data_IF_634253733341
#
_entry.id   IF_634253733341
#
_cell.length_a   1.000
_cell.length_b   1.000
_cell.length_c   1.000
_cell.angle_alpha   90.00
_cell.angle_beta   90.00
_cell.angle_gamma   90.00
#
_symmetry.space_group_name_H-M   'P 1'
#
loop_
_entity.id
_entity.type
_entity.pdbx_description
1 polymer ?
#
# COMPACT_ATOMS: atom_id res chain seq x y z
N UNK A 1 13.55 -11.85 0.97
CA UNK A 1 14.05 -10.59 1.21
C UNK A 1 12.75 -10.06 1.69
N UNK A 2 12.19 -9.63 2.64
CA UNK A 2 10.82 -8.64 3.44
C UNK A 2 11.31 -7.58 3.45
N UNK A 3 10.63 -6.90 3.66
CA UNK A 3 10.46 -5.00 4.31
C UNK A 3 10.61 -5.48 5.89
N UNK A 4 11.73 -5.05 6.65
CA UNK A 4 12.02 -4.72 7.80
C UNK A 4 12.07 -3.32 8.53
N UNK A 5 12.03 -2.46 7.21
CA UNK A 5 11.79 -1.30 7.86
C UNK A 5 10.85 -0.05 7.60
N UNK A 6 10.01 1.00 7.82
CA UNK A 6 9.19 1.32 7.77
C UNK A 6 9.11 2.79 7.92
N UNK A 7 8.78 4.21 6.90
CA UNK A 7 8.82 5.33 7.27
C UNK A 7 7.92 6.16 6.67
N UNK A 8 7.58 7.30 7.34
CA UNK A 8 7.14 8.27 6.89
C UNK A 8 7.53 9.48 7.06
N UNK A 9 8.97 9.30 6.87
CA UNK A 9 9.66 10.43 6.74
C UNK A 9 9.91 10.65 5.00
N UNK A 10 10.22 12.53 4.21
CA UNK A 10 10.24 12.38 3.16
C UNK A 10 11.79 11.77 2.56
N UNK A 11 11.90 11.48 1.40
CA UNK A 11 13.07 10.80 1.19
C UNK A 11 13.31 9.33 1.65
N UNK A 12 12.78 8.77 2.46
CA UNK A 12 13.05 7.59 3.07
C UNK A 12 13.08 6.20 1.84
N UNK A 13 12.68 6.49 0.80
CA UNK A 13 12.20 5.29 -0.41
C UNK A 13 11.91 4.19 0.42
N UNK A 14 11.11 4.20 1.39
CA UNK A 14 11.04 2.96 2.21
C UNK A 14 9.48 3.40 2.35
N UNK A 15 8.86 2.02 2.22
CA UNK A 15 6.86 2.25 2.36
C UNK A 15 6.22 2.34 4.05
N UNK A 16 5.30 2.91 3.89
CA UNK A 16 4.63 3.06 5.19
C UNK A 16 3.28 1.88 5.10
N UNK A 17 3.50 1.50 6.61
CA UNK A 17 2.15 0.77 6.84
C UNK A 17 0.69 1.43 7.21
N UNK A 18 -0.38 1.23 7.53
CA UNK A 18 -1.61 2.06 8.31
C UNK A 18 -2.44 2.01 7.28
N UNK A 19 -3.39 2.82 7.62
CA UNK A 19 -4.90 2.49 6.81
C UNK A 19 -4.43 4.48 6.18
N UNK A 20 -4.94 3.83 4.84
CA UNK A 20 -5.26 5.12 3.43
C UNK A 20 -6.69 5.50 2.69
N UNK A 21 -6.57 6.41 2.08
CA UNK A 21 -7.57 6.82 1.32
C UNK A 21 -7.03 6.90 -0.14
N UNK A 22 -7.88 6.61 -1.18
CA UNK A 22 -7.30 6.72 -2.33
C UNK A 22 -7.98 8.06 -2.89
N UNK A 23 -7.47 8.65 -3.72
CA UNK A 23 -7.72 10.21 -4.18
C UNK A 23 -9.19 9.95 -5.43
N UNK A 24 -10.02 10.93 -5.66
CA UNK A 24 -11.12 10.92 -6.44
C UNK A 24 -10.20 10.80 -7.97
N UNK A 25 -9.10 11.47 -8.24
CA UNK A 25 -8.55 11.49 -9.60
C UNK A 25 -7.56 10.70 -9.69
N UNK A 26 -7.33 9.95 -10.97
CA UNK A 26 -6.44 9.32 -11.04
C UNK A 26 -5.51 10.50 -12.13
N UNK A 27 -4.18 10.26 -12.14
CA UNK A 27 -3.24 11.04 -13.18
C UNK A 27 -2.37 10.13 -13.92
N UNK A 28 -1.81 10.84 -14.93
CA UNK A 28 -1.15 10.19 -16.08
C UNK A 28 0.46 10.65 -15.25
N UNK A 29 1.12 9.71 -14.27
CA UNK A 29 2.33 9.80 -14.25
C UNK A 29 3.68 9.12 -14.75
N UNK A 30 4.63 9.30 -14.45
CA UNK A 30 6.11 8.17 -15.01
C UNK A 30 5.81 6.96 -15.47
N UNK A 31 5.11 6.54 -15.04
CA UNK A 31 4.32 4.88 -14.77
C UNK A 31 3.20 4.71 -15.77
N UNK A 32 2.60 5.76 -16.10
CA UNK A 32 1.19 5.40 -16.86
C UNK A 32 0.44 6.13 -15.75
N UNK A 33 -0.70 5.63 -15.72
CA UNK A 33 -2.42 5.77 -15.40
C UNK A 33 -1.92 5.33 -13.41
N UNK A 34 -2.21 6.24 -12.67
CA UNK A 34 -1.65 6.87 -11.41
C UNK A 34 -2.41 7.17 -10.45
N UNK A 35 -2.65 6.64 -9.16
CA UNK A 35 -3.77 7.09 -8.30
C UNK A 35 -3.16 7.69 -6.80
N UNK A 36 -3.59 8.63 -6.42
CA UNK A 36 -2.87 9.18 -5.04
C UNK A 36 -3.38 8.58 -4.39
N UNK A 37 -2.60 8.28 -3.05
CA UNK A 37 -3.42 8.07 -1.68
C UNK A 37 -2.98 9.26 -0.62
N UNK A 38 -3.69 9.23 0.40
CA UNK A 38 -3.77 10.13 1.65
C UNK A 38 -3.65 8.74 3.03
N UNK A 39 -2.61 8.99 3.82
CA UNK A 39 -2.39 8.56 4.84
C UNK A 39 -3.04 9.08 6.25
N UNK A 40 -3.98 8.67 6.74
CA UNK A 40 -4.52 8.66 7.75
C UNK A 40 -3.79 8.73 9.59
N UNK A 41 -2.83 7.90 9.52
CA UNK A 41 -2.27 7.99 10.62
C UNK A 41 -1.03 9.02 11.22
N UNK A 42 -1.04 9.73 12.26
CA UNK A 42 -0.25 11.00 12.46
C UNK A 42 0.98 9.96 12.50
N UNK A 43 2.43 10.52 12.05
CA UNK A 43 3.07 10.15 12.76
C UNK A 43 3.60 8.64 11.78
N UNK A 44 2.46 8.52 11.11
CA UNK A 44 3.07 6.77 10.56
C UNK A 44 2.72 6.76 9.25
N UNK A 45 1.72 7.38 8.46
CA UNK A 45 2.08 7.61 7.22
C UNK A 45 1.13 8.95 6.69
N UNK A 46 0.74 9.84 7.51
CA UNK A 46 0.19 11.07 7.27
C UNK A 46 1.10 11.74 5.99
N UNK A 47 2.37 11.56 5.75
CA UNK A 47 2.94 12.21 4.96
C UNK A 47 3.57 11.48 3.17
N UNK A 48 2.31 10.81 3.06
CA UNK A 48 2.58 10.24 1.88
C UNK A 48 2.07 10.54 0.85
N UNK A 49 1.04 11.94 1.19
CA UNK A 49 0.58 12.45 -0.30
C UNK A 49 1.53 13.06 -0.71
N UNK A 50 2.68 14.14 0.40
CA UNK A 50 3.70 14.66 0.22
C UNK A 50 4.39 13.94 -0.05
N UNK A 51 5.08 12.82 0.14
CA UNK A 51 6.02 12.11 -0.81
C UNK A 51 5.89 11.37 -1.89
N UNK A 52 4.70 11.43 -2.53
CA UNK A 52 4.01 11.06 -3.71
C UNK A 52 4.10 9.58 -3.64
N UNK A 53 3.89 9.00 -2.72
CA UNK A 53 3.50 7.74 -2.26
C UNK A 53 2.07 7.55 -3.56
N UNK A 54 2.17 6.60 -4.36
CA UNK A 54 0.94 6.06 -5.51
C UNK A 54 0.48 4.81 -5.65
N UNK A 55 -0.26 4.30 -6.57
CA UNK A 55 -0.94 3.14 -6.49
C UNK A 55 -0.18 3.60 -8.34
N UNK A 56 0.50 2.28 -8.71
CA UNK A 56 0.62 3.04 -10.58
C UNK A 56 1.26 0.92 -10.92
N UNK A 57 1.23 1.08 -12.08
CA UNK A 57 1.33 -0.58 -12.38
C UNK A 57 2.93 0.02 -13.03
N UNK A 58 3.16 -1.45 -12.62
CA UNK A 58 4.54 -1.56 -12.50
C UNK A 58 5.37 -3.07 -13.39
N UNK A 59 6.01 -3.02 -14.46
CA UNK A 59 6.90 -3.74 -15.00
C UNK A 59 6.91 -5.23 -14.17
N UNK A 60 8.18 -4.77 -13.16
CA UNK A 60 8.97 -5.77 -12.07
C UNK A 60 7.81 -6.12 -11.22
N UNK A 61 6.67 -6.31 -10.93
CA UNK A 61 5.58 -6.79 -10.37
C UNK A 61 4.49 -8.07 -11.09
N UNK A 62 5.35 -8.02 -12.42
CA UNK A 62 4.29 -9.06 -13.08
C UNK A 62 4.89 -10.32 -13.24
N UNK A 63 4.20 -11.85 -13.61
CA UNK A 63 4.84 -12.91 -13.52
C UNK A 63 5.51 -13.53 -14.02
N UNK A 64 5.29 -12.68 -15.42
CA UNK A 64 6.90 -12.73 -16.18
C UNK A 64 8.61 -12.47 -15.55
N UNK A 65 8.46 -11.38 -14.79
CA UNK A 65 9.22 -10.72 -14.21
C UNK A 65 9.23 -11.95 -12.77
N UNK A 66 8.33 -12.01 -12.08
CA UNK A 66 8.24 -13.13 -10.51
C UNK A 66 9.42 -14.40 -11.32
N UNK A 67 8.72 -14.64 -12.49
CA UNK A 67 9.34 -16.02 -12.98
C UNK A 67 11.10 -16.12 -13.10
N UNK A 68 11.53 -15.35 -13.74
CA UNK A 68 12.37 -14.74 -14.12
C UNK A 68 13.19 -14.29 -12.99
N UNK A 69 13.10 -13.78 -11.75
CA UNK A 69 14.00 -13.42 -11.03
C UNK A 69 13.65 -13.42 -9.63
N UNK A 70 12.89 -14.51 -9.34
CA UNK A 70 12.16 -15.44 -8.27
C UNK A 70 11.72 -14.53 -7.29
N UNK A 71 11.52 -13.43 -7.30
CA UNK A 71 10.35 -12.38 -6.56
C UNK A 71 9.72 -11.69 -7.01
N UNK A 72 9.16 -10.50 -6.75
CA UNK A 72 7.93 -9.07 -7.14
C UNK A 72 9.24 -8.37 -7.12
N UNK A 73 9.60 -6.85 -7.94
CA UNK A 73 10.30 -5.88 -7.77
C UNK A 73 9.84 -4.88 -6.54
N UNK A 74 10.60 -3.97 -6.34
CA UNK A 74 10.43 -3.47 -5.03
C UNK A 74 10.32 -1.80 -5.51
N UNK A 75 9.26 -0.93 -5.02
CA UNK A 75 9.07 0.55 -5.19
C UNK A 75 9.69 0.91 -3.86
N UNK A 76 9.96 2.32 -4.22
CA UNK A 76 10.96 3.30 -3.18
C UNK A 76 9.13 3.90 -1.99
N UNK A 77 8.33 2.78 -2.19
CA UNK A 77 7.17 3.00 -1.23
C UNK A 77 5.26 2.77 -2.13
N UNK A 78 5.56 3.39 -2.96
CA UNK A 78 4.37 2.78 -3.63
C UNK A 78 3.43 1.63 -3.88
N UNK A 79 2.52 1.69 -4.38
CA UNK A 79 1.76 0.26 -4.09
C UNK A 79 2.11 0.12 -5.78
N UNK A 80 2.47 -0.76 -5.77
CA UNK A 80 3.11 -1.24 -7.10
C UNK A 80 2.43 -2.47 -7.68
N UNK A 81 1.40 -2.44 -8.59
CA UNK A 81 0.51 -3.27 -9.15
C UNK A 81 0.49 -4.28 -10.53
N UNK A 82 0.33 -5.05 -11.19
CA UNK A 82 0.43 -5.17 -12.26
C UNK A 82 -0.21 -4.86 -13.37
N UNK A 83 0.65 -4.48 -14.47
CA UNK A 83 0.32 -3.38 -15.07
C UNK A 83 -1.13 -4.27 -16.10
N UNK A 84 -0.90 -5.61 -16.36
CA UNK A 84 -2.33 -6.26 -16.73
C UNK A 84 -4.00 -5.63 -16.25
N UNK A 85 -3.50 -5.14 -14.79
CA UNK A 85 -4.97 -4.95 -13.82
C UNK A 85 -4.76 -3.49 -13.49
N UNK A 86 -3.85 -2.78 -13.78
CA UNK A 86 -4.04 -1.59 -13.11
C UNK A 86 -5.10 -0.72 -13.43
N UNK A 87 -5.17 -0.62 -14.51
CA UNK A 87 -6.98 0.51 -15.09
C UNK A 87 -7.84 0.25 -14.57
N UNK A 88 -8.01 -1.16 -14.16
CA UNK A 88 -9.45 -2.07 -13.51
C UNK A 88 -9.43 -1.64 -12.10
N UNK A 89 -8.26 -1.96 -11.42
CA UNK A 89 -8.18 -1.67 -10.02
C UNK A 89 -8.26 -0.34 -9.68
N UNK A 90 -7.65 0.51 -10.41
CA UNK A 90 -7.95 1.84 -10.35
C UNK A 90 -9.19 2.51 -10.58
N UNK A 91 -9.56 2.11 -11.35
CA UNK A 91 -11.43 2.42 -11.66
C UNK A 91 -12.15 2.05 -10.60
N UNK A 92 -11.66 0.94 -9.79
CA UNK A 92 -12.24 0.15 -8.44
C UNK A 92 -11.76 0.99 -7.40
N UNK A 93 -10.99 1.67 -6.94
CA UNK A 93 -10.57 1.82 -6.02
C UNK A 93 -10.66 3.33 -6.00
N UNK A 94 -10.87 3.88 -7.31
CA UNK A 94 -10.70 5.62 -6.76
C UNK A 94 -11.98 6.23 -5.89
N UNK A 95 -11.74 7.32 -5.55
CA UNK A 95 -13.15 8.33 -4.69
C UNK A 95 -13.03 7.27 -3.14
N UNK A 96 -12.01 7.34 -3.00
CA UNK A 96 -12.12 7.38 -1.09
C UNK A 96 -12.13 5.97 -0.49
N UNK A 97 -11.98 4.71 -1.31
CA UNK A 97 -11.67 3.80 -1.31
C UNK A 97 -10.63 3.20 0.14
N UNK A 98 -10.66 2.78 0.98
CA UNK A 98 -9.45 2.19 2.13
C UNK A 98 -8.52 1.36 1.26
N UNK A 99 -7.43 1.77 1.69
CA UNK A 99 -6.30 0.66 1.45
C UNK A 99 -5.78 0.33 3.03
N UNK A 100 -5.19 -0.71 3.49
CA UNK A 100 -5.11 -1.39 4.81
C UNK A 100 -3.73 -2.02 4.49
N UNK A 101 -2.36 -1.11 4.61
CA UNK A 101 -1.27 -1.70 4.69
C UNK A 101 -0.90 -2.30 5.96
N UNK A 102 -0.41 -3.73 6.27
CA UNK A 102 -0.02 -4.09 7.51
C UNK A 102 1.44 -4.85 7.06
N UNK A 103 2.44 -4.92 8.29
CA UNK A 103 3.68 -5.78 8.28
C UNK A 103 3.33 -6.03 9.34
N UNK A 104 4.01 -7.19 10.02
CA UNK A 104 4.05 -7.83 11.30
C UNK A 104 5.69 -6.87 12.03
N UNK A 105 5.30 -6.65 13.11
CA UNK A 105 6.35 -5.97 14.14
C UNK A 105 7.90 -6.45 13.88
N UNK A 106 8.98 -6.30 13.14
CA UNK A 106 10.00 -6.36 13.12
C UNK A 106 10.65 -6.14 14.63
N UNK A 107 11.41 -6.83 15.29
CA UNK A 107 12.49 -6.57 16.61
C UNK A 107 13.07 -5.80 17.09
N UNK A 108 13.28 -5.03 15.93
CA UNK A 108 14.27 -3.30 15.31
C UNK A 108 14.09 -2.21 15.12
N UNK A 109 12.41 -2.55 14.56
CA UNK A 109 12.20 -0.75 14.07
C UNK A 109 11.19 -0.39 15.43
N UNK A 110 11.15 0.51 15.72
CA UNK A 110 10.17 1.24 17.29
C UNK A 110 9.15 1.75 16.13
N UNK A 111 9.51 2.03 14.96
CA UNK A 111 7.85 2.41 14.40
C UNK A 111 7.30 1.31 14.22
N UNK A 112 7.42 -0.37 14.18
CA UNK A 112 6.94 -1.39 13.76
C UNK A 112 5.90 -1.97 14.96
N UNK A 113 5.78 -1.07 16.42
CA UNK A 113 4.75 -1.26 17.03
C UNK A 113 3.30 -0.76 17.02
N UNK A 114 3.24 -1.69 15.46
CA UNK A 114 1.88 -1.05 15.04
C UNK A 114 1.11 -1.62 15.27
N UNK A 115 0.22 -1.61 16.90
CA UNK A 115 -0.66 -2.13 17.19
C UNK A 115 -1.87 -0.99 16.69
N UNK A 116 -2.71 -1.63 15.99
CA UNK A 116 -3.82 -1.24 15.22
C UNK A 116 -4.55 -0.12 16.19
N UNK A 117 -4.75 0.92 16.00
CA UNK A 117 -5.25 1.78 16.91
C UNK A 117 -6.75 1.10 17.25
N UNK A 118 -7.23 0.99 18.53
CA UNK A 118 -8.69 0.19 18.61
C UNK A 118 -9.93 0.33 17.52
N UNK A 119 -9.82 1.40 16.47
CA UNK A 119 -10.27 1.51 15.77
C UNK A 119 -9.95 0.64 14.21
N UNK A 120 -8.90 0.84 14.34
CA UNK A 120 -8.28 -0.41 13.08
C UNK A 120 -8.13 -1.55 13.67
N UNK A 121 -8.25 -2.15 14.86
CA UNK A 121 -8.40 -3.66 14.54
C UNK A 121 -9.72 -3.60 14.76
N UNK A 122 -10.76 -2.97 15.43
CA UNK A 122 -12.34 -3.35 15.57
C UNK A 122 -12.41 -3.44 13.24
N UNK A 123 -11.72 -2.20 12.82
CA UNK A 123 -12.33 -2.23 11.78
C UNK A 123 -11.95 -3.82 10.76
N UNK A 124 -10.25 -3.84 11.28
CA UNK A 124 -9.05 -4.95 10.51
C UNK A 124 -11.00 -6.24 11.18
N UNK A 125 -10.86 -6.31 12.01
CA UNK A 125 -11.79 -7.74 12.57
C UNK A 125 -13.33 -7.33 11.82
N UNK A 126 -13.98 -6.28 11.89
CA UNK A 126 -15.43 -6.46 11.29
C UNK A 126 -14.96 -7.27 9.36
N UNK A 127 -13.85 -6.33 8.60
CA UNK A 127 -13.09 -7.08 7.31
C UNK A 127 -13.12 -8.86 7.29
N UNK A 128 -12.41 -8.80 8.39
CA UNK A 128 -11.98 -10.59 8.04
C UNK A 128 -13.38 -11.30 8.63
N UNK A 129 -14.13 -11.17 9.72
CA UNK A 129 -14.94 -11.46 10.05
C UNK A 129 -16.56 -11.61 9.05
N UNK A 130 -16.65 -10.57 8.75
CA UNK A 130 -17.31 -10.99 7.55
C UNK A 130 -17.20 -11.55 5.98
N UNK A 131 -16.14 -11.60 6.29
CA UNK A 131 -15.38 -12.43 4.91
C UNK A 131 -15.06 -13.82 4.93
N UNK A 132 -14.96 -14.50 6.17
CA UNK A 132 -15.36 -16.08 6.39
C UNK A 132 -16.45 -17.20 5.01
N UNK A 133 -16.61 -16.26 4.51
CA UNK A 133 -17.79 -16.99 2.89
C UNK A 133 -17.02 -16.52 1.55
N UNK A 134 -16.10 -15.38 1.58
CA UNK A 134 -15.31 -15.91 0.33
C UNK A 134 -14.19 -16.82 0.13
N UNK A 135 -13.48 -17.22 1.52
CA UNK A 135 -12.95 -18.24 0.97
C UNK A 135 -12.90 -19.78 0.90
N UNK A 136 -14.42 -19.88 1.62
CA UNK A 136 -14.77 -21.31 1.46
C UNK A 136 -15.04 -21.63 0.22
#
# INVERSE_FOLDING_TARGET
VYATHFSNQPGSLESSPGIFTTTANQYNGEHGESLRVNGLEKGINNNVYDRAVVIHPASYVTPSFIKQNGYAGRSWGCFAVNPAHADKFISAVKGGSVLFAYATPEKYDPRVDHRLSSKGEKLYREIMHENSSWFA
#
